data_IF_437314995066
#
_entry.id   IF_437314995066
#
_cell.length_a   1.000
_cell.length_b   1.000
_cell.length_c   1.000
_cell.angle_alpha   90.00
_cell.angle_beta   90.00
_cell.angle_gamma   90.00
#
_symmetry.space_group_name_H-M   'P 1'
#
loop_
_entity.id
_entity.type
_entity.pdbx_description
1 polymer ?
#
# COMPACT_ATOMS: atom_id res chain seq x y z
N UNK A 1 18.35 13.05 -8.60
CA UNK A 1 18.11 12.38 -8.30
C UNK A 1 18.55 10.89 -8.53
N UNK A 2 18.77 10.22 -7.29
CA UNK A 2 19.20 9.03 -7.18
C UNK A 2 17.97 7.88 -8.07
N UNK A 3 18.18 7.16 -8.26
CA UNK A 3 17.02 5.94 -8.34
C UNK A 3 17.47 4.32 -7.94
N UNK A 4 16.48 3.98 -7.76
CA UNK A 4 16.59 2.14 -6.52
C UNK A 4 15.66 1.15 -7.41
N UNK A 5 15.90 0.00 -7.34
CA UNK A 5 15.89 -0.79 -7.97
C UNK A 5 14.82 -1.48 -6.74
N UNK A 6 13.34 -1.66 -7.26
CA UNK A 6 12.09 -2.02 -6.19
C UNK A 6 12.07 -3.17 -6.66
N UNK A 7 11.13 -3.91 -5.75
CA UNK A 7 10.70 -5.07 -6.08
C UNK A 7 9.34 -4.98 -6.02
N UNK A 8 8.39 -5.58 -6.93
CA UNK A 8 6.97 -5.69 -7.03
C UNK A 8 6.69 -6.65 -6.75
N UNK A 9 5.50 -6.78 -6.00
CA UNK A 9 4.73 -7.79 -4.95
C UNK A 9 3.56 -7.91 -5.34
N UNK A 10 2.88 -7.58 -6.80
CA UNK A 10 1.56 -8.11 -7.17
C UNK A 10 0.50 -7.18 -7.00
N UNK A 11 -0.39 -7.37 -7.19
CA UNK A 11 -1.65 -6.70 -7.19
C UNK A 11 -2.36 -7.41 -5.58
N UNK A 12 -3.04 -5.90 -4.96
CA UNK A 12 -3.99 -6.35 -4.16
C UNK A 12 -5.33 -5.63 -3.67
N UNK A 13 -5.89 -6.38 -3.04
CA UNK A 13 -7.34 -5.63 -3.61
C UNK A 13 -7.46 -5.25 -2.21
N UNK A 14 -7.80 -3.87 -1.34
CA UNK A 14 -7.87 -3.23 -0.14
C UNK A 14 -9.32 -2.80 -0.09
N UNK A 15 -9.72 -3.21 1.35
CA UNK A 15 -11.35 -2.37 1.53
C UNK A 15 -12.08 -2.96 1.08
N UNK A 16 -13.54 -2.75 1.71
CA UNK A 16 -14.53 -3.01 1.17
C UNK A 16 -15.31 -2.91 -0.39
N UNK A 17 -14.58 -1.58 -0.08
CA UNK A 17 -15.05 -1.02 -1.62
C UNK A 17 -14.25 -1.51 -2.84
N UNK A 18 -13.31 -3.08 -2.59
CA UNK A 18 -12.19 -3.34 -3.53
C UNK A 18 -11.49 -2.40 -4.28
N UNK A 19 -10.42 -1.22 -3.83
CA UNK A 19 -9.54 -0.89 -4.25
C UNK A 19 -8.35 -1.29 -4.38
N UNK A 20 -8.04 -1.35 -5.81
CA UNK A 20 -6.81 -2.05 -6.50
C UNK A 20 -5.62 -1.39 -6.80
N UNK A 21 -4.69 -1.96 -6.11
CA UNK A 21 -2.74 -1.77 -5.83
C UNK A 21 -2.17 -2.59 -6.52
N UNK A 22 -0.93 -1.76 -7.08
CA UNK A 22 0.22 -2.31 -7.34
C UNK A 22 1.11 -2.21 -6.27
N UNK A 23 1.37 -3.32 -5.41
CA UNK A 23 2.17 -2.85 -4.37
C UNK A 23 3.97 -3.16 -4.53
N UNK A 24 4.75 -2.51 -4.80
CA UNK A 24 6.12 -1.73 -4.56
C UNK A 24 6.72 -2.18 -3.02
N UNK A 25 7.85 -2.71 -3.13
CA UNK A 25 8.72 -2.82 -1.61
C UNK A 25 9.71 -2.77 -2.04
N UNK A 26 10.22 -1.75 -0.95
CA UNK A 26 12.08 -1.53 -1.16
C UNK A 26 12.62 -2.99 -0.38
N UNK A 27 13.85 -3.83 -1.18
CA UNK A 27 14.43 -4.70 -0.58
C UNK A 27 14.88 -4.40 0.68
N UNK A 28 14.67 -5.31 1.23
CA UNK A 28 15.42 -5.52 2.89
C UNK A 28 14.67 -4.58 3.85
N UNK A 29 13.43 -3.78 3.58
CA UNK A 29 12.55 -2.74 4.20
C UNK A 29 11.07 -3.67 4.43
N UNK A 30 10.64 -2.87 5.71
CA UNK A 30 9.11 -3.03 5.48
C UNK A 30 8.78 -1.71 5.03
N UNK A 31 9.13 -0.81 4.36
CA UNK A 31 8.21 0.25 3.35
C UNK A 31 7.75 -0.63 2.33
N UNK A 32 6.64 -0.24 1.95
CA UNK A 32 6.17 0.02 0.76
C UNK A 32 5.29 0.96 0.68
N UNK A 33 4.60 1.06 -0.85
CA UNK A 33 4.01 2.21 -2.09
C UNK A 33 3.43 1.13 -2.82
N UNK A 34 2.02 1.52 -2.32
CA UNK A 34 1.03 1.34 -2.94
C UNK A 34 1.17 2.25 -4.19
N UNK A 35 0.44 1.54 -5.42
CA UNK A 35 0.14 2.35 -6.74
C UNK A 35 -1.42 1.95 -7.01
N UNK A 36 -2.20 2.93 -6.76
CA UNK A 36 -3.59 2.39 -6.94
C UNK A 36 -4.05 2.51 -8.74
N UNK A 37 -4.72 1.60 -9.11
CA UNK A 37 -4.64 1.43 -10.32
C UNK A 37 -6.25 0.75 -10.72
N UNK A 38 -6.61 0.85 -11.71
CA UNK A 38 -7.46 0.24 -12.16
C UNK A 38 -7.69 -1.03 -12.59
N UNK A 39 -9.49 -1.36 -12.07
CA UNK A 39 -9.40 -2.94 -11.81
C UNK A 39 -8.90 -3.81 -13.20
N UNK A 40 -9.39 -3.63 -14.71
CA UNK A 40 -9.15 -3.77 -16.02
C UNK A 40 -7.83 -4.25 -16.01
N UNK A 41 -7.05 -2.92 -15.84
CA UNK A 41 -5.39 -3.17 -16.18
C UNK A 41 -4.44 -3.80 -14.87
N UNK A 42 -4.89 -3.95 -14.08
CA UNK A 42 -4.78 -5.14 -12.47
C UNK A 42 -4.76 -5.99 -13.05
N UNK A 43 -6.08 -6.90 -13.97
CA UNK A 43 -5.94 -8.35 -14.32
C UNK A 43 -4.97 -8.52 -15.11
N UNK A 44 -4.85 -7.34 -16.07
CA UNK A 44 -4.40 -7.51 -17.20
C UNK A 44 -2.37 -8.04 -16.45
N UNK A 45 -1.99 -7.31 -15.39
CA UNK A 45 -0.82 -7.47 -14.83
C UNK A 45 -0.70 -8.82 -14.24
N UNK A 46 -1.67 -9.06 -13.41
CA UNK A 46 -2.14 -10.54 -12.83
C UNK A 46 -1.86 -12.10 -14.08
N UNK A 47 -2.49 -11.35 -15.15
CA UNK A 47 -2.60 -12.70 -16.29
C UNK A 47 -0.88 -12.62 -16.63
N UNK A 48 -0.03 -11.27 -16.73
CA UNK A 48 1.26 -11.50 -17.10
C UNK A 48 2.03 -12.13 -16.24
N UNK A 49 1.77 -11.55 -14.69
CA UNK A 49 2.20 -12.35 -13.88
C UNK A 49 2.50 -14.07 -13.99
N UNK A 50 1.13 -14.11 -14.44
CA UNK A 50 0.75 -15.96 -13.96
C UNK A 50 1.47 -16.53 -15.79
N UNK A 51 2.22 -15.48 -16.40
CA UNK A 51 2.80 -16.60 -17.59
C UNK A 51 1.71 -16.65 -19.29
N UNK A 52 0.67 -16.09 -18.39
CA UNK A 52 -0.38 -15.48 -19.47
C UNK A 52 0.12 -14.97 -21.21
N UNK A 53 0.24 -15.33 -21.79
CA UNK A 53 0.75 -15.13 -23.45
C UNK A 53 -0.67 -15.04 -24.61
N UNK A 54 -1.18 -14.19 -25.33
CA UNK A 54 -2.05 -14.20 -26.04
C UNK A 54 -1.58 -14.60 -27.03
N UNK A 55 -2.89 -15.77 -28.01
CA UNK A 55 -2.21 -16.44 -29.02
C UNK A 55 -2.25 -15.27 -30.17
N UNK A 56 -2.85 -13.92 -29.98
CA UNK A 56 -2.24 -12.98 -30.65
C UNK A 56 -2.04 -11.42 -29.93
N UNK A 57 -0.98 -10.98 -30.93
CA UNK A 57 -0.22 -9.92 -29.75
C UNK A 57 -1.45 -8.89 -29.18
N UNK A 58 -1.93 -8.35 -28.13
CA UNK A 58 -2.57 -7.53 -27.57
C UNK A 58 -1.85 -5.93 -27.68
N UNK A 59 -2.41 -4.84 -27.22
CA UNK A 59 -2.15 -3.50 -27.64
C UNK A 59 0.13 -3.26 -27.06
N UNK A 60 -0.33 -3.91 -25.64
CA UNK A 60 0.87 -3.92 -24.73
C UNK A 60 1.91 -4.71 -26.16
N UNK A 61 1.78 -5.94 -26.21
CA UNK A 61 2.49 -6.97 -26.97
C UNK A 61 2.91 -6.35 -28.18
N UNK A 62 2.03 -5.30 -28.90
CA UNK A 62 2.85 -4.75 -30.02
C UNK A 62 3.75 -3.84 -29.80
N UNK A 63 3.23 -2.72 -28.39
CA UNK A 63 4.20 -2.04 -28.31
C UNK A 63 5.40 -2.65 -27.96
N UNK A 64 5.35 -3.76 -27.32
CA UNK A 64 6.35 -4.22 -26.73
C UNK A 64 7.77 -4.34 -27.95
N UNK A 65 6.86 -5.17 -29.07
CA UNK A 65 7.22 -5.49 -30.15
C UNK A 65 8.17 -4.47 -31.51
N UNK A 66 7.15 -3.31 -31.06
CA UNK A 66 7.77 -2.03 -31.59
C UNK A 66 8.98 -1.58 -31.00
N UNK A 67 8.74 -1.02 -29.38
CA UNK A 67 10.14 -0.97 -28.85
C UNK A 67 11.08 -1.11 -29.47
N UNK A 68 11.20 -2.90 -29.43
CA UNK A 68 12.33 -3.54 -29.06
C UNK A 68 12.55 -3.98 -30.72
N UNK A 69 11.90 -3.11 -31.85
CA UNK A 69 12.35 -3.25 -33.32
C UNK A 69 13.07 -1.92 -33.64
N UNK A 70 12.17 -0.85 -32.96
CA UNK A 70 12.48 0.73 -33.69
C UNK A 70 12.87 1.70 -32.46
N UNK A 71 13.46 1.36 -31.38
CA UNK A 71 14.39 2.06 -30.43
C UNK A 71 15.82 0.83 -30.51
N UNK A 72 16.40 1.58 -29.62
CA UNK A 72 17.93 0.87 -29.15
C UNK A 72 17.26 -0.49 -27.99
N UNK A 73 16.41 -0.76 -27.84
CA UNK A 73 15.48 -1.55 -26.56
C UNK A 73 15.31 -0.97 -25.24
N UNK A 74 14.66 -1.66 -24.16
CA UNK A 74 15.02 -0.81 -22.97
C UNK A 74 15.66 -1.65 -22.15
N UNK A 75 15.80 -0.75 -20.51
CA UNK A 75 16.63 -1.26 -20.28
C UNK A 75 15.93 -1.29 -18.85
N UNK A 76 15.51 -0.63 -18.41
CA UNK A 76 14.30 0.11 -16.99
C UNK A 76 13.00 0.31 -17.60
N UNK A 77 11.88 0.61 -16.14
CA UNK A 77 11.03 0.73 -15.83
C UNK A 77 11.00 1.69 -14.71
N UNK A 78 10.74 3.27 -14.69
CA UNK A 78 11.32 4.03 -13.40
C UNK A 78 9.80 4.84 -13.16
N UNK A 79 9.69 5.10 -11.81
CA UNK A 79 8.60 5.64 -10.92
C UNK A 79 9.24 7.17 -10.56
N UNK A 80 9.76 8.04 -11.70
CA UNK A 80 10.00 9.24 -11.61
C UNK A 80 9.43 10.60 -10.59
N UNK A 81 8.04 10.25 -10.68
CA UNK A 81 7.24 11.71 -9.47
C UNK A 81 5.97 10.99 -9.30
N UNK A 82 5.83 11.96 -8.14
CA UNK A 82 3.97 11.65 -7.67
C UNK A 82 3.91 13.56 -7.29
N UNK A 83 2.18 13.52 -8.21
CA UNK A 83 1.73 15.08 -7.79
C UNK A 83 0.89 14.83 -7.44
N UNK A 84 0.34 14.91 -6.39
CA UNK A 84 -1.31 15.07 -5.88
C UNK A 84 -1.37 13.64 -6.28
N UNK A 85 -1.07 12.20 -5.74
CA UNK A 85 -1.73 10.52 -5.26
C UNK A 85 -1.18 10.77 -7.47
N UNK A 86 -1.21 11.67 -8.30
CA UNK A 86 -0.41 10.75 -9.54
C UNK A 86 0.76 10.67 -9.92
N UNK A 87 1.33 9.53 -10.24
CA UNK A 87 1.87 8.74 -10.22
C UNK A 87 2.84 8.97 -11.78
N UNK A 88 3.58 9.16 -12.07
CA UNK A 88 4.44 9.33 -13.12
C UNK A 88 5.26 8.55 -13.74
N UNK A 89 5.55 7.22 -14.49
CA UNK A 89 6.21 6.76 -14.83
C UNK A 89 7.13 6.57 -16.52
N UNK A 90 8.24 6.08 -17.01
CA UNK A 90 9.01 6.50 -17.69
C UNK A 90 9.53 4.66 -17.84
N UNK A 91 9.62 4.64 -19.53
CA UNK A 91 10.20 3.44 -20.20
C UNK A 91 11.97 3.88 -20.09
N UNK A 92 12.49 3.35 -19.98
CA UNK A 92 14.14 4.26 -20.08
C UNK A 92 14.58 2.75 -21.23
N UNK A 93 14.96 3.55 -22.35
CA UNK A 93 15.73 2.94 -23.35
C UNK A 93 17.27 2.75 -23.34
N UNK A 94 17.31 1.65 -24.08
CA UNK A 94 19.12 1.60 -23.76
C UNK A 94 20.40 2.24 -24.03
N UNK A 95 19.77 3.64 -24.99
CA UNK A 95 20.57 4.92 -25.13
C UNK A 95 20.13 5.81 -24.19
N UNK A 96 19.25 5.64 -23.06
CA UNK A 96 19.24 6.83 -22.17
C UNK A 96 18.01 7.59 -22.49
N UNK A 97 17.30 7.15 -23.58
CA UNK A 97 15.54 8.04 -23.75
C UNK A 97 14.98 7.30 -22.58
N UNK A 98 14.11 8.32 -22.30
CA UNK A 98 12.97 8.03 -21.27
C UNK A 98 11.47 8.40 -21.92
N UNK A 99 10.75 7.19 -22.24
CA UNK A 99 9.27 7.35 -22.87
C UNK A 99 8.46 7.10 -21.87
N UNK A 100 7.36 8.50 -21.46
CA UNK A 100 6.82 9.08 -20.80
C UNK A 100 5.43 7.98 -20.43
N UNK A 101 5.22 7.59 -19.35
CA UNK A 101 4.12 5.88 -19.67
C UNK A 101 3.31 6.05 -18.35
N UNK A 102 1.87 5.32 -17.82
CA UNK A 102 1.08 5.42 -16.74
C UNK A 102 2.14 4.20 -15.89
N UNK A 103 2.00 4.11 -14.96
CA UNK A 103 2.42 3.79 -13.76
C UNK A 103 1.74 1.72 -14.18
N UNK A 104 0.40 1.58 -14.74
CA UNK A 104 -0.11 0.15 -15.47
C UNK A 104 0.73 -0.31 -16.40
N UNK A 105 0.77 0.77 -17.27
CA UNK A 105 0.95 0.06 -18.25
C UNK A 105 2.68 0.14 -18.61
N UNK A 106 3.50 0.86 -17.68
CA UNK A 106 4.85 0.27 -17.26
C UNK A 106 4.83 -0.86 -16.45
N UNK A 107 4.54 -1.49 -15.44
CA UNK A 107 4.21 -2.64 -14.88
C UNK A 107 3.47 -3.52 -15.82
N UNK A 108 2.92 -3.41 -16.67
CA UNK A 108 2.97 -4.69 -18.03
C UNK A 108 3.87 -4.60 -19.01
N UNK A 109 4.52 -3.58 -19.42
CA UNK A 109 5.74 -3.69 -20.08
C UNK A 109 7.03 -4.26 -19.34
N UNK A 110 7.18 -3.44 -18.47
CA UNK A 110 8.23 -4.61 -17.44
C UNK A 110 7.82 -6.06 -17.16
N UNK A 111 6.93 -6.46 -17.41
CA UNK A 111 6.18 -8.20 -17.41
C UNK A 111 7.05 -8.53 -18.74
N UNK A 112 5.94 -7.98 -19.72
CA UNK A 112 6.24 -8.55 -20.88
C UNK A 112 7.97 -8.57 -21.39
N UNK A 113 8.46 -7.75 -21.71
CA UNK A 113 9.98 -7.04 -21.68
C UNK A 113 11.04 -7.79 -20.55
N UNK A 114 10.29 -8.31 -19.32
CA UNK A 114 11.51 -8.51 -18.51
C UNK A 114 12.25 -7.60 -17.71
N UNK A 115 12.01 -6.50 -17.35
CA UNK A 115 12.14 -4.91 -17.30
C UNK A 115 12.74 -4.69 -15.88
N UNK A 116 13.60 -4.32 -14.62
CA UNK A 116 13.65 -4.46 -13.28
C UNK A 116 12.34 -2.64 -13.51
N UNK A 117 11.98 -2.54 -12.35
CA UNK A 117 11.40 -1.23 -11.46
C UNK A 117 12.28 -0.57 -10.79
N UNK A 118 12.11 0.63 -11.22
CA UNK A 118 13.57 1.52 -10.75
C UNK A 118 12.31 2.53 -10.14
N UNK A 119 12.92 3.39 -8.95
CA UNK A 119 12.03 4.20 -8.07
C UNK A 119 13.10 5.47 -8.15
N UNK A 120 12.83 6.95 -7.77
CA UNK A 120 13.44 7.93 -7.68
C UNK A 120 12.88 8.17 -6.12
N UNK A 121 14.07 8.06 -5.36
CA UNK A 121 14.39 8.26 -3.80
C UNK A 121 13.59 8.89 -2.96
N UNK A 122 13.62 10.17 -3.59
CA UNK A 122 12.92 10.86 -2.88
C UNK A 122 11.00 10.67 -3.06
N UNK A 123 10.69 10.04 -4.28
CA UNK A 123 9.05 9.62 -4.55
C UNK A 123 8.62 8.65 -3.42
N UNK A 124 9.91 7.46 -3.00
CA UNK A 124 9.62 6.25 -2.67
C UNK A 124 9.69 6.67 -0.85
N UNK A 125 10.94 7.90 -0.43
CA UNK A 125 10.58 8.35 0.80
C UNK A 125 9.36 9.11 1.31
N UNK A 126 8.82 9.96 0.16
CA UNK A 126 7.95 10.87 0.51
C UNK A 126 6.19 10.10 0.58
N UNK A 127 6.04 8.75 -0.37
CA UNK A 127 4.62 7.94 -0.58
C UNK A 127 4.66 6.52 -0.04
N UNK A 128 6.54 5.53 0.72
CA UNK A 128 5.59 4.78 0.73
C UNK A 128 5.47 4.65 2.14
N UNK A 129 4.81 3.59 2.75
CA UNK A 129 4.62 3.59 4.11
C UNK A 129 4.90 2.48 4.72
N UNK A 130 5.58 2.77 6.17
CA UNK A 130 6.05 1.52 7.29
C UNK A 130 5.13 0.14 7.53
N UNK A 131 5.20 -0.69 7.82
CA UNK A 131 4.44 -1.64 8.06
C UNK A 131 4.49 -2.37 8.93
N UNK A 132 4.21 -2.76 10.11
CA UNK A 132 4.60 -4.10 10.68
C UNK A 132 4.68 -5.54 9.95
N UNK A 133 5.86 -6.21 10.33
CA UNK A 133 5.53 -7.28 9.94
C UNK A 133 4.73 -8.46 9.68
N UNK A 134 3.71 -8.20 10.92
CA UNK A 134 2.40 -8.53 11.00
C UNK A 134 1.46 -8.26 9.86
N UNK A 135 1.67 -6.89 9.98
CA UNK A 135 0.71 -6.26 9.00
C UNK A 135 1.12 -6.43 7.67
N UNK A 136 2.66 -6.60 7.21
CA UNK A 136 2.98 -7.07 5.78
C UNK A 136 2.21 -8.33 5.50
N UNK A 137 2.10 -9.28 6.02
CA UNK A 137 1.97 -10.60 6.06
C UNK A 137 0.62 -10.50 6.01
N UNK A 138 0.20 -10.23 6.60
CA UNK A 138 -1.65 -10.17 7.16
C UNK A 138 -2.69 -9.32 5.86
N UNK A 139 -2.14 -8.34 5.65
CA UNK A 139 -2.69 -7.50 4.45
C UNK A 139 -2.15 -7.75 3.02
N UNK A 140 -0.76 -8.27 2.92
CA UNK A 140 -0.31 -8.36 1.93
C UNK A 140 0.62 -9.76 1.39
N UNK A 141 0.30 -10.49 2.47
CA UNK A 141 0.84 -11.84 2.71
C UNK A 141 2.51 -12.22 2.24
N UNK A 142 3.32 -10.69 2.70
CA UNK A 142 4.50 -10.58 2.69
C UNK A 142 5.56 -11.00 3.46
N UNK A 143 6.01 -11.89 3.41
CA UNK A 143 6.54 -12.67 4.80
C UNK A 143 8.13 -11.85 4.95
N UNK A 144 8.08 -10.92 5.86
CA UNK A 144 9.64 -10.13 6.09
C UNK A 144 10.81 -11.15 6.05
N UNK A 145 11.59 -10.79 5.22
CA UNK A 145 13.32 -12.19 5.13
C UNK A 145 13.98 -11.18 6.22
N UNK A 146 13.84 -10.46 7.05
CA UNK A 146 14.34 -9.65 8.19
C UNK A 146 14.02 -10.59 9.25
N UNK A 147 15.16 -11.20 9.67
CA UNK A 147 15.21 -11.87 10.91
C UNK A 147 15.32 -10.85 11.87
N UNK A 148 13.81 -11.29 12.40
CA UNK A 148 13.69 -9.87 13.75
C UNK A 148 14.77 -10.27 15.12
N UNK A 149 15.76 -8.89 14.95
CA UNK A 149 15.84 -8.56 16.23
C UNK A 149 14.84 -7.88 16.94
N UNK A 150 14.57 -8.67 17.74
CA UNK A 150 13.37 -7.91 18.82
C UNK A 150 14.11 -6.80 19.32
N UNK A 151 13.52 -5.65 18.74
CA UNK A 151 12.90 -4.47 19.56
C UNK A 151 11.09 -4.15 19.78
N UNK A 152 10.58 -4.01 20.77
CA UNK A 152 9.64 -3.35 21.16
C UNK A 152 8.57 -2.77 19.89
N UNK A 153 7.65 -3.40 20.12
CA UNK A 153 5.80 -3.04 19.83
C UNK A 153 5.11 -1.64 19.84
N UNK A 154 6.29 -0.51 19.62
CA UNK A 154 6.21 0.67 20.10
C UNK A 154 6.65 1.49 18.67
N UNK A 155 6.71 1.20 17.47
CA UNK A 155 7.28 2.08 16.61
C UNK A 155 5.73 3.19 15.94
N UNK A 156 5.79 4.22 15.60
CA UNK A 156 4.66 4.99 15.35
C UNK A 156 5.08 4.53 13.83
N UNK A 157 3.75 5.09 12.98
CA UNK A 157 3.54 5.35 11.84
C UNK A 157 4.57 6.01 11.10
N UNK A 158 5.47 7.34 11.92
CA UNK A 158 6.30 7.38 11.14
C UNK A 158 7.77 6.94 11.14
N UNK A 159 7.96 6.21 12.03
CA UNK A 159 9.33 5.04 12.08
C UNK A 159 10.41 5.59 13.27
N UNK A 160 9.91 6.89 13.53
CA UNK A 160 10.50 7.73 14.59
C UNK A 160 9.92 8.01 15.87
N UNK A 161 10.89 6.99 16.87
CA UNK A 161 10.49 6.69 18.64
C UNK A 161 10.60 8.29 19.45
N UNK A 162 11.23 9.43 19.11
CA UNK A 162 11.43 10.20 19.71
C UNK A 162 10.38 11.71 19.53
N UNK A 163 9.34 11.35 18.55
CA UNK A 163 8.20 12.31 18.69
C UNK A 163 7.10 11.42 18.95
N UNK A 164 7.26 10.19 19.38
CA UNK A 164 6.21 9.66 20.20
C UNK A 164 6.19 9.82 22.16
N UNK A 165 7.54 9.57 22.26
CA UNK A 165 7.81 9.73 23.48
C UNK A 165 7.70 11.26 23.79
N UNK A 166 7.83 12.31 22.95
CA UNK A 166 7.47 14.00 23.58
C UNK A 166 6.06 14.01 23.43
N UNK A 167 5.11 13.44 22.44
CA UNK A 167 3.83 12.92 22.84
C UNK A 167 2.90 11.94 24.31
N UNK A 168 3.47 11.49 24.46
CA UNK A 168 3.67 10.63 25.89
C UNK A 168 3.77 11.57 26.81
N UNK A 169 4.73 12.23 27.39
CA UNK A 169 5.56 13.30 27.88
C UNK A 169 4.64 14.37 27.93
N UNK A 170 3.64 15.18 26.46
CA UNK A 170 2.59 15.82 26.52
C UNK A 170 1.57 15.89 27.49
N UNK A 171 0.98 14.09 27.06
CA UNK A 171 -0.30 14.17 27.44
C UNK A 171 -0.03 13.47 29.02
N UNK A 172 0.62 13.50 29.74
CA UNK A 172 1.16 12.76 30.89
C UNK A 172 0.90 14.21 31.54
N UNK A 173 1.71 15.49 30.84
CA UNK A 173 1.74 16.31 31.63
C UNK A 173 0.69 17.77 31.57
N UNK A 174 -0.72 16.41 30.91
CA UNK A 174 -1.72 17.52 30.95
C UNK A 174 -2.78 16.34 31.23
N UNK A 175 -2.49 15.50 32.39
CA UNK A 175 -2.98 14.98 33.14
C UNK A 175 -4.04 13.70 32.08
N UNK A 176 -3.53 13.45 30.97
CA UNK A 176 -4.43 12.04 30.20
C UNK A 176 -3.56 10.76 30.48
N UNK A 177 -4.22 10.13 30.79
CA UNK A 177 -3.28 8.32 30.39
C UNK A 177 -4.16 7.89 29.32
N UNK A 178 -3.26 6.65 28.78
CA UNK A 178 -3.92 5.71 27.89
C UNK A 178 -4.87 5.35 28.44
N UNK A 179 -5.10 4.39 29.56
CA UNK A 179 -5.80 3.96 30.20
C UNK A 179 -7.40 4.99 29.95
N UNK A 180 -7.31 6.05 29.70
CA UNK A 180 -8.46 6.96 29.89
C UNK A 180 -9.15 7.32 28.67
N UNK A 181 -8.50 6.55 27.51
CA UNK A 181 -8.50 6.78 26.05
C UNK A 181 -9.52 5.02 25.72
N UNK A 182 -8.96 4.71 26.62
CA UNK A 182 -9.30 2.85 26.26
C UNK A 182 -10.57 2.30 27.19
N UNK A 183 -11.17 3.40 27.33
CA UNK A 183 -12.82 3.03 28.15
C UNK A 183 -13.28 1.90 28.36
N UNK A 184 -12.57 1.40 29.56
CA UNK A 184 -13.06 0.30 29.77
C UNK A 184 -14.68 0.39 30.66
N UNK A 185 -15.76 0.18 29.93
CA UNK A 185 -17.07 -0.13 29.97
C UNK A 185 -16.95 -0.96 31.53
N UNK A 186 -17.02 -0.44 32.80
CA UNK A 186 -17.62 -1.95 33.94
C UNK A 186 -18.95 -1.25 33.78
N UNK A 187 -19.71 -1.85 33.67
CA UNK A 187 -21.31 -1.94 33.92
C UNK A 187 -21.59 -2.29 35.93
N UNK A 188 -21.54 -1.38 36.86
CA UNK A 188 -21.65 -1.51 37.93
C UNK A 188 -23.08 -1.47 37.76
N UNK A 189 -23.92 -2.58 38.68
CA UNK A 189 -25.05 -2.60 39.32
C UNK A 189 -25.36 -1.59 40.31
N UNK A 190 -26.25 -1.45 40.54
CA UNK A 190 -27.57 -0.82 41.51
C UNK A 190 -28.61 -1.37 41.78
N UNK A 191 -28.80 -2.05 42.67
CA UNK A 191 -30.13 -2.61 43.15
C UNK A 191 -31.06 -1.38 43.66
N UNK A 192 -32.52 -1.55 43.81
CA UNK A 192 -33.68 -0.71 44.52
C UNK A 192 -34.26 -0.35 43.90
N UNK A 193 -35.38 -0.21 43.97
CA UNK A 193 -36.69 -0.31 45.25
C UNK A 193 -37.73 -0.29 44.28
N UNK A 194 -38.81 -1.21 44.90
CA UNK A 194 -39.90 -0.88 44.74
C UNK A 194 -40.67 0.37 44.82
N UNK A 195 -41.96 0.75 44.10
CA UNK A 195 -43.03 0.76 44.40
C UNK A 195 -44.27 0.25 43.38
N UNK A 196 -45.41 0.40 43.89
CA UNK A 196 -46.89 -0.01 43.17
C UNK A 196 -47.28 1.34 42.92
N UNK A 197 -48.17 0.46 42.28
CA UNK A 197 -49.66 1.42 41.42
C UNK A 197 -50.09 1.39 40.38
N UNK A 198 -50.68 0.35 40.49
CA UNK A 198 -52.32 0.24 40.04
C UNK A 198 -52.72 0.77 38.28
N UNK A 199 -53.45 -0.22 37.60
CA UNK A 199 -54.39 0.06 37.01
C UNK A 199 -55.67 0.85 36.92
N UNK A 200 -56.48 1.07 36.29
CA UNK A 200 -57.14 0.45 35.24
C UNK A 200 -57.67 1.38 33.98
N UNK A 201 -57.48 0.43 32.80
CA UNK A 201 -58.99 0.67 32.28
C UNK A 201 -59.29 1.92 30.99
N UNK A 202 -59.77 0.44 29.48
CA UNK A 202 -60.41 1.34 29.13
C UNK A 202 -60.04 1.21 27.58
N UNK A 203 -60.80 0.35 26.55
CA UNK A 203 -61.62 0.37 25.40
C UNK A 203 -61.61 1.03 24.03
N UNK A 204 -61.34 0.58 23.13
CA UNK A 204 -62.50 0.87 21.73
C UNK A 204 -62.30 1.70 21.25
N UNK A 205 -61.41 1.68 19.57
CA UNK A 205 -62.36 0.57 18.65
C UNK A 205 -61.43 0.15 17.74
#
# INVERSE_FOLDING_TARGET
>A
MAFTQIDFHGIHVQGPEGFTAAVLRMPGTNRILPIWIHPEEASEIEARISGFQPKRPASHDLLADALMRLTSGCQSVRINSNFEGVYIAALVTNDGEEIDARPSDAFILSRILELPIEIDDDVFMQASIFLSDADLAHYFGISSGVAGNGIDDHISASGDAQPDADFEELMQSMGVFETDLLGENEASGGEGDNDDGESPGHRKR
#
